data_IF_752703827169
#
_entry.id   IF_752703827169
#
_cell.length_a   1.000
_cell.length_b   1.000
_cell.length_c   1.000
_cell.angle_alpha   90.00
_cell.angle_beta   90.00
_cell.angle_gamma   90.00
#
_symmetry.space_group_name_H-M   'P 1'
#
loop_
_entity.id
_entity.type
_entity.pdbx_description
1 polymer ?
#
# COMPACT_ATOMS: atom_id res chain seq x y z
N UNK A 1 -11.46 -19.35 16.70
CA UNK A 1 -10.23 -18.71 16.54
C UNK A 1 -9.98 -17.54 15.29
N UNK A 2 -9.89 -16.77 16.60
CA UNK A 2 -9.27 -15.35 16.06
C UNK A 2 -7.54 -15.16 15.54
N UNK A 3 -7.45 -15.25 14.13
CA UNK A 3 -6.24 -15.42 13.93
C UNK A 3 -5.30 -13.94 14.32
N UNK A 4 -4.91 -13.91 15.35
CA UNK A 4 -4.80 -12.21 15.93
C UNK A 4 -2.90 -12.20 15.24
N UNK A 5 -2.51 -12.90 13.95
CA UNK A 5 -1.12 -12.43 13.31
C UNK A 5 -1.71 -11.84 12.14
N UNK A 6 -2.91 -11.15 11.65
CA UNK A 6 -2.69 -10.26 10.70
C UNK A 6 -2.00 -9.33 10.78
N UNK A 7 -0.95 -9.00 9.57
CA UNK A 7 -0.27 -7.86 9.12
C UNK A 7 -0.59 -7.29 7.59
N UNK A 8 -0.25 -5.75 7.96
CA UNK A 8 -0.93 -4.97 6.99
C UNK A 8 0.65 -4.58 6.70
N UNK A 9 0.73 -4.21 5.34
CA UNK A 9 1.96 -3.90 4.51
C UNK A 9 1.60 -2.21 3.75
N UNK A 10 2.20 -1.36 3.89
CA UNK A 10 1.69 0.05 3.76
C UNK A 10 3.10 0.84 3.11
N UNK A 11 2.67 1.32 1.83
CA UNK A 11 3.56 2.24 1.38
C UNK A 11 4.12 3.77 2.05
N UNK A 12 5.13 3.71 2.19
CA UNK A 12 5.29 5.09 3.27
C UNK A 12 5.38 5.86 2.00
N UNK A 13 5.03 6.27 0.94
CA UNK A 13 4.97 7.27 -0.13
C UNK A 13 3.71 7.73 -0.31
N UNK A 14 2.41 6.79 -0.21
CA UNK A 14 1.42 7.18 -0.76
C UNK A 14 0.39 6.65 0.47
N UNK A 15 0.98 6.34 1.47
CA UNK A 15 -0.54 5.60 2.36
C UNK A 15 -1.03 3.97 2.14
N UNK A 16 -0.60 3.49 0.42
CA UNK A 16 -1.63 2.50 0.29
C UNK A 16 -1.27 1.34 1.28
N UNK A 17 -2.78 0.40 1.63
CA UNK A 17 -2.15 -0.61 2.32
C UNK A 17 -2.39 -1.99 1.56
N UNK A 18 -1.63 -3.05 1.32
CA UNK A 18 -2.54 -3.99 1.50
C UNK A 18 -2.23 -5.27 2.55
N UNK A 19 -2.60 -6.60 2.74
CA UNK A 19 -2.69 -7.46 3.36
C UNK A 19 -1.49 -8.66 2.49
N UNK A 20 -0.99 -7.94 1.33
CA UNK A 20 0.38 -8.97 0.87
C UNK A 20 1.48 -8.06 0.20
N UNK A 21 2.28 -8.61 0.40
CA UNK A 21 3.96 -7.98 0.00
C UNK A 21 4.14 -7.65 -1.53
N UNK A 22 3.47 -9.01 -2.17
CA UNK A 22 3.93 -8.88 -3.40
C UNK A 22 2.67 -7.84 -3.68
N UNK A 23 1.88 -7.38 -3.81
CA UNK A 23 1.09 -6.31 -4.62
C UNK A 23 1.49 -5.28 -3.63
N UNK A 24 2.08 -5.11 -2.50
CA UNK A 24 2.50 -3.69 -2.30
C UNK A 24 3.75 -3.92 -3.10
N UNK A 25 4.29 -4.32 -3.39
CA UNK A 25 6.07 -4.01 -3.91
C UNK A 25 5.48 -3.63 -5.47
N UNK A 26 4.46 -4.20 -6.17
CA UNK A 26 3.85 -4.14 -7.87
C UNK A 26 3.15 -2.71 -7.66
N UNK A 27 2.80 -2.33 -6.35
CA UNK A 27 2.65 -1.15 -6.20
C UNK A 27 3.70 0.19 -6.12
N UNK A 28 4.48 -0.05 -5.45
CA UNK A 28 5.87 0.37 -5.00
C UNK A 28 6.61 0.89 -6.40
N UNK A 29 6.63 -0.03 -7.22
CA UNK A 29 7.28 -0.22 -8.87
C UNK A 29 7.04 1.15 -9.44
N UNK A 30 5.30 1.48 -9.27
CA UNK A 30 4.41 2.51 -9.80
C UNK A 30 5.51 4.03 -9.21
N UNK A 31 5.55 3.93 -8.27
CA UNK A 31 6.40 5.04 -7.65
C UNK A 31 8.14 4.96 -8.10
N UNK A 32 8.48 4.52 -8.71
CA UNK A 32 10.25 4.30 -8.94
C UNK A 32 9.59 4.85 -10.54
N UNK A 33 8.84 4.49 -11.01
CA UNK A 33 8.58 4.83 -12.09
C UNK A 33 9.29 4.12 -13.20
N UNK A 34 8.84 4.16 -14.64
CA UNK A 34 9.42 3.95 -16.05
C UNK A 34 10.51 5.01 -16.03
N UNK A 35 11.43 4.25 -16.83
CA UNK A 35 12.14 5.46 -17.89
C UNK A 35 10.90 5.88 -19.54
N UNK A 36 11.58 7.26 -19.57
CA UNK A 36 10.86 7.76 -20.70
C UNK A 36 10.32 7.29 -22.21
N UNK A 37 10.62 5.89 -22.10
CA UNK A 37 9.83 5.24 -22.98
C UNK A 37 8.95 3.94 -22.32
N UNK A 38 8.77 4.38 -20.93
CA UNK A 38 7.50 3.72 -20.64
C UNK A 38 8.16 2.13 -20.15
N UNK A 39 9.79 1.78 -20.56
CA UNK A 39 10.15 0.92 -19.57
C UNK A 39 10.81 0.62 -18.87
N UNK A 40 11.05 -0.25 -17.74
CA UNK A 40 11.92 -0.73 -16.55
C UNK A 40 13.11 -0.73 -17.29
N UNK A 41 14.32 -0.55 -16.77
CA UNK A 41 15.90 -1.23 -16.97
C UNK A 41 16.42 -1.78 -16.15
N UNK A 42 16.76 -2.64 -16.32
CA UNK A 42 17.08 -3.54 -14.88
C UNK A 42 18.69 -3.87 -14.94
N UNK A 43 19.26 -2.38 -15.32
CA UNK A 43 20.42 -1.80 -14.53
C UNK A 43 20.50 -0.64 -13.93
N UNK A 44 19.24 -0.09 -14.19
CA UNK A 44 18.48 1.14 -13.46
C UNK A 44 18.01 1.15 -12.32
N UNK A 45 17.77 2.45 -11.47
CA UNK A 45 17.19 2.39 -9.89
C UNK A 45 15.82 2.05 -10.28
N UNK A 46 15.16 2.18 -11.64
CA UNK A 46 13.88 1.34 -12.47
C UNK A 46 13.88 0.06 -12.26
N UNK A 47 14.93 -0.52 -11.89
CA UNK A 47 14.52 -2.29 -12.47
C UNK A 47 13.82 -2.66 -11.58
N UNK A 48 12.61 -3.74 -12.13
CA UNK A 48 12.08 -4.58 -11.88
C UNK A 48 12.69 -5.49 -10.90
N UNK A 49 12.17 -5.92 -9.62
CA UNK A 49 12.44 -6.74 -8.37
C UNK A 49 13.90 -6.62 -7.75
N UNK A 50 14.22 -5.34 -7.92
CA UNK A 50 15.06 -4.69 -6.85
C UNK A 50 13.95 -4.73 -5.39
N UNK A 51 13.81 -6.07 -4.82
CA UNK A 51 13.53 -5.78 -3.40
C UNK A 51 13.99 -5.54 -2.63
N UNK A 52 15.44 -4.98 -2.43
CA UNK A 52 16.18 -4.12 -1.25
C UNK A 52 15.79 -2.97 -1.38
N UNK A 53 15.51 -1.98 -2.33
CA UNK A 53 14.91 -0.72 -2.67
C UNK A 53 13.05 -0.98 -2.53
N UNK A 54 12.27 -2.34 -2.83
CA UNK A 54 11.08 -2.02 -2.45
C UNK A 54 10.95 -2.06 -1.19
N UNK A 55 11.90 -2.48 -0.11
CA UNK A 55 11.37 -3.15 1.45
C UNK A 55 11.72 -1.88 2.04
N UNK A 56 12.78 -0.24 1.61
CA UNK A 56 12.34 0.72 2.09
C UNK A 56 11.35 1.61 1.61
N UNK A 57 10.35 0.81 1.02
CA UNK A 57 9.10 1.60 0.57
C UNK A 57 7.99 0.84 1.18
N UNK A 58 8.29 0.20 2.36
CA UNK A 58 7.36 -0.80 2.64
C UNK A 58 7.38 -0.98 4.80
N UNK A 59 6.13 -0.35 5.59
CA UNK A 59 5.89 -0.52 6.62
C UNK A 59 5.28 -1.42 6.63
N UNK A 60 5.55 -2.13 7.85
CA UNK A 60 4.96 -3.37 8.65
C UNK A 60 4.12 -3.19 9.65
N UNK A 61 2.68 -3.31 9.21
CA UNK A 61 1.99 -2.52 10.62
C UNK A 61 1.27 -3.95 11.01
N UNK A 62 0.84 -4.26 12.31
CA UNK A 62 0.63 -5.22 12.91
C UNK A 62 -1.22 -4.77 13.06
N UNK A 63 -2.06 -5.35 13.00
CA UNK A 63 -3.35 -5.50 13.24
C UNK A 63 -3.68 -5.76 14.81
N UNK A 64 -3.93 -4.97 15.63
CA UNK A 64 -4.30 -5.55 16.90
C UNK A 64 -5.64 -5.34 17.21
N UNK A 65 -6.59 -5.12 16.87
CA UNK A 65 -7.77 -4.94 16.78
C UNK A 65 -8.48 -5.37 15.60
N UNK A 66 -9.83 -6.06 15.51
CA UNK A 66 -10.74 -6.14 14.55
C UNK A 66 -11.84 -6.04 14.90
N UNK A 67 -12.56 -5.88 14.32
CA UNK A 67 -14.20 -5.34 14.21
C UNK A 67 -14.98 -5.22 13.22
N UNK A 68 -16.12 -6.33 13.40
CA UNK A 68 -16.59 -6.44 12.48
C UNK A 68 -17.71 -5.53 11.59
N UNK A 69 -17.82 -4.83 10.67
CA UNK A 69 -18.39 -4.16 10.14
C UNK A 69 -19.43 -4.62 9.06
N UNK A 70 -21.19 -3.93 9.03
CA UNK A 70 -21.55 -4.57 8.07
C UNK A 70 -21.50 -3.61 6.93
N UNK A 71 -21.44 -4.15 5.73
CA UNK A 71 -21.35 -3.01 4.44
C UNK A 71 -21.98 -2.26 4.07
N UNK A 72 -23.19 -1.75 4.90
CA UNK A 72 -24.31 -0.77 5.38
C UNK A 72 -23.92 -0.06 6.49
N UNK A 73 -23.13 0.27 6.85
CA UNK A 73 -21.90 0.77 8.23
C UNK A 73 -21.20 1.70 7.27
N UNK A 74 -20.67 1.42 6.29
CA UNK A 74 -19.24 1.77 5.56
C UNK A 74 -19.65 2.98 4.68
N UNK A 75 -20.52 3.13 4.54
CA UNK A 75 -21.33 4.50 3.41
C UNK A 75 -21.34 5.78 4.62
N UNK A 76 -21.58 5.65 5.64
CA UNK A 76 -21.26 6.68 6.77
C UNK A 76 -19.93 7.01 7.18
N UNK A 77 -18.76 6.36 7.01
CA UNK A 77 -17.58 6.24 7.30
C UNK A 77 -16.93 7.55 6.09
N UNK A 78 -17.34 7.32 5.01
CA UNK A 78 -16.92 8.14 3.45
C UNK A 78 -17.14 9.31 3.88
N UNK A 79 -18.14 9.95 4.35
CA UNK A 79 -18.77 11.45 4.18
C UNK A 79 -18.04 12.66 5.60
N UNK A 80 -16.94 11.99 5.95
CA UNK A 80 -15.87 13.00 6.62
C UNK A 80 -14.65 13.09 6.48
N UNK A 81 -14.71 13.30 4.51
CA UNK A 81 -13.35 13.69 4.21
C UNK A 81 -13.92 14.53 2.93
N UNK A 82 -14.58 15.32 3.34
CA UNK A 82 -15.35 15.94 1.78
C UNK A 82 -15.79 17.63 2.71
N UNK A 83 -14.85 18.36 2.94
CA UNK A 83 -15.22 19.67 3.61
C UNK A 83 -14.19 20.53 3.95
N UNK A 84 -13.58 21.98 3.48
CA UNK A 84 -14.42 22.74 2.93
C UNK A 84 -13.39 23.68 2.78
N UNK A 85 -12.86 24.23 1.87
CA UNK A 85 -11.82 25.41 1.74
C UNK A 85 -12.70 25.89 0.04
N UNK A 86 -12.70 27.80 0.80
CA UNK A 86 -13.39 28.26 -0.14
C UNK A 86 -13.27 28.83 -1.60
#
# INVERSE_FOLDING_TARGET
>A
MNDSNTVLFRCTECDHTTTDVASLHAHCEKHRGYTRFGIQIPFTRTSAGDFNALMEYTDVLRVEDTTKISLKDIDRLTDESGGEDE
#
